data_IF_027965539835
#
_entry.id   IF_027965539835
#
_cell.length_a   1.000
_cell.length_b   1.000
_cell.length_c   1.000
_cell.angle_alpha   90.00
_cell.angle_beta   90.00
_cell.angle_gamma   90.00
#
_symmetry.space_group_name_H-M   'P 1'
#
loop_
_entity.id
_entity.type
_entity.pdbx_description
1 polymer ?
#
# COMPACT_ATOMS: atom_id res chain seq x y z
N UNK A 1 -33.41 29.86 -28.54
CA UNK A 1 -33.81 28.93 -27.75
C UNK A 1 -32.22 28.54 -26.97
N UNK A 2 -31.84 29.14 -26.23
CA UNK A 2 -30.49 28.39 -25.89
C UNK A 2 -31.05 27.43 -24.25
N UNK A 3 -30.77 26.14 -24.90
CA UNK A 3 -30.28 24.75 -24.11
C UNK A 3 -29.27 24.60 -23.22
N UNK A 4 -29.59 25.17 -22.12
CA UNK A 4 -29.01 25.32 -20.49
C UNK A 4 -28.45 23.53 -20.66
N UNK A 5 -27.17 23.23 -20.91
CA UNK A 5 -26.19 21.91 -20.27
C UNK A 5 -26.34 21.89 -18.48
N UNK A 6 -26.81 21.01 -18.07
CA UNK A 6 -26.39 20.84 -16.86
C UNK A 6 -25.43 19.94 -16.63
N UNK A 7 -24.27 20.78 -16.39
CA UNK A 7 -22.89 19.92 -15.83
C UNK A 7 -23.00 19.12 -14.17
N UNK A 8 -23.61 17.82 -14.75
CA UNK A 8 -23.45 17.21 -13.40
C UNK A 8 -21.85 17.00 -13.18
N UNK A 9 -21.65 17.44 -12.25
CA UNK A 9 -19.98 17.51 -11.64
C UNK A 9 -20.72 16.27 -10.95
N UNK A 10 -19.68 15.03 -10.99
CA UNK A 10 -19.29 13.83 -10.59
C UNK A 10 -18.03 13.98 -9.84
N UNK A 11 -17.85 14.60 -8.71
CA UNK A 11 -16.85 14.21 -7.75
C UNK A 11 -16.67 12.85 -7.70
N UNK A 12 -15.45 12.36 -8.05
CA UNK A 12 -14.33 11.30 -7.98
C UNK A 12 -13.63 11.68 -6.88
N UNK A 13 -14.53 10.43 -5.88
CA UNK A 13 -13.57 10.86 -5.11
C UNK A 13 -12.21 10.35 -4.74
N UNK A 14 -11.03 10.55 -5.08
CA UNK A 14 -9.75 10.27 -5.64
C UNK A 14 -8.91 9.62 -3.88
N UNK A 15 -9.24 8.17 -3.81
CA UNK A 15 -8.73 7.85 -2.20
C UNK A 15 -7.41 8.60 -1.87
N UNK A 16 -7.84 9.12 -1.19
CA UNK A 16 -6.13 10.13 -0.59
C UNK A 16 -5.30 9.37 -0.18
N UNK A 17 -4.22 9.49 -0.22
CA UNK A 17 -2.78 8.54 0.73
C UNK A 17 -2.65 8.92 1.98
N UNK A 18 -2.30 7.85 2.73
CA UNK A 18 -1.94 8.02 4.03
C UNK A 18 -1.27 7.39 4.42
N UNK A 19 -0.35 7.33 4.66
CA UNK A 19 0.46 6.34 5.29
C UNK A 19 -0.07 5.17 6.16
N UNK A 20 0.23 3.78 5.75
CA UNK A 20 0.10 3.13 6.79
C UNK A 20 1.51 2.55 7.29
N UNK A 21 1.14 2.02 8.31
CA UNK A 21 2.10 2.41 9.68
C UNK A 21 3.28 1.46 8.70
N UNK A 22 4.49 1.67 8.55
CA UNK A 22 5.35 1.42 7.69
C UNK A 22 5.79 -0.35 8.57
N UNK A 23 5.88 -1.99 8.23
CA UNK A 23 6.92 -2.31 8.88
C UNK A 23 7.74 -3.27 8.35
N UNK A 24 7.67 -2.76 7.13
CA UNK A 24 8.62 -3.30 6.39
C UNK A 24 9.19 -2.53 5.08
N UNK A 25 10.03 -1.76 5.05
CA UNK A 25 10.58 -0.72 3.88
C UNK A 25 12.25 -1.43 3.96
N UNK A 26 12.22 -2.13 2.41
CA UNK A 26 13.99 -2.49 1.33
C UNK A 26 14.01 -1.43 0.75
N UNK A 27 14.85 -0.81 0.62
CA UNK A 27 15.35 0.29 0.02
C UNK A 27 16.64 -0.58 -1.25
N UNK A 28 16.97 -1.56 -0.90
CA UNK A 28 18.07 -2.68 -1.15
C UNK A 28 18.29 -3.51 -0.46
N UNK A 29 18.29 -4.80 -1.05
CA UNK A 29 18.21 -6.48 -0.32
C UNK A 29 19.52 -6.69 -0.09
N UNK A 30 20.44 -5.81 0.72
CA UNK A 30 21.88 -6.09 1.08
C UNK A 30 21.72 -6.77 2.60
N UNK A 31 20.74 -6.22 2.86
CA UNK A 31 20.56 -6.77 4.77
C UNK A 31 19.35 -7.16 5.57
N UNK A 32 18.58 -7.96 4.71
CA UNK A 32 17.00 -8.02 4.87
C UNK A 32 16.56 -9.64 4.87
N UNK A 33 17.87 -10.67 5.46
CA UNK A 33 17.53 -12.07 5.54
C UNK A 33 16.60 -11.96 6.93
N UNK A 34 16.57 -11.10 7.65
CA UNK A 34 15.73 -12.17 9.24
C UNK A 34 14.30 -11.50 8.88
N UNK A 35 14.08 -10.54 8.30
CA UNK A 35 12.49 -10.14 7.81
C UNK A 35 11.67 -11.29 6.93
N UNK A 36 12.50 -11.20 6.02
CA UNK A 36 11.82 -12.31 4.83
C UNK A 36 12.22 -13.54 5.09
N UNK A 37 10.99 -14.51 4.87
CA UNK A 37 11.35 -15.98 4.61
C UNK A 37 11.44 -16.31 3.27
N UNK A 38 12.19 -17.01 2.58
CA UNK A 38 12.45 -17.66 0.97
C UNK A 38 12.15 -19.05 1.06
N UNK A 39 11.54 -19.30 -0.07
CA UNK A 39 11.62 -20.70 -0.55
C UNK A 39 11.60 -20.82 -2.00
N UNK A 40 12.24 -22.43 -2.30
CA UNK A 40 12.24 -23.03 -3.73
C UNK A 40 13.60 -22.16 -4.33
N UNK A 41 13.54 -21.63 -5.17
CA UNK A 41 14.71 -20.95 -6.14
C UNK A 41 14.75 -20.01 -5.39
N UNK A 42 13.84 -19.10 -4.76
CA UNK A 42 13.99 -17.97 -4.82
C UNK A 42 15.09 -17.60 -3.83
N UNK A 43 16.16 -16.54 -4.37
CA UNK A 43 17.50 -15.85 -3.82
C UNK A 43 17.63 -14.38 -3.75
N UNK A 44 18.42 -14.10 -2.79
CA UNK A 44 18.87 -12.81 -2.17
C UNK A 44 20.24 -12.35 -3.41
N UNK A 45 20.05 -11.35 -4.01
CA UNK A 45 21.09 -10.78 -4.45
C UNK A 45 21.52 -9.54 -3.80
N UNK A 46 22.56 -8.15 -3.80
CA UNK A 46 22.94 -7.33 -3.44
C UNK A 46 22.08 -6.42 -3.68
N UNK A 47 21.27 -6.46 -4.86
CA UNK A 47 20.78 -4.85 -4.71
C UNK A 47 18.98 -5.66 -5.49
N UNK A 48 19.12 -6.92 -5.23
CA UNK A 48 17.39 -7.36 -5.69
C UNK A 48 17.33 -8.91 -4.85
N UNK A 49 15.87 -8.72 -4.78
CA UNK A 49 15.19 -10.61 -4.66
C UNK A 49 15.24 -11.01 -5.97
N UNK A 50 15.83 -12.06 -5.84
CA UNK A 50 15.11 -12.91 -7.14
C UNK A 50 14.59 -14.00 -6.99
N UNK A 51 13.20 -14.09 -7.45
CA UNK A 51 12.07 -14.76 -7.12
C UNK A 51 12.64 -16.39 -8.25
N UNK A 52 12.73 -16.06 -9.47
CA UNK A 52 13.33 -17.43 -10.40
C UNK A 52 14.42 -16.60 -11.03
N UNK A 53 15.29 -17.98 -11.64
CA UNK A 53 16.15 -17.53 -12.62
C UNK A 53 15.60 -17.93 -13.63
N UNK A 54 16.02 -17.28 -14.81
CA UNK A 54 15.58 -17.60 -16.21
C UNK A 54 16.38 -19.11 -16.48
N UNK A 55 15.43 -19.76 -16.34
CA UNK A 55 15.77 -21.48 -16.81
C UNK A 55 14.45 -22.36 -16.51
N UNK A 56 14.52 -23.56 -17.21
CA UNK A 56 12.94 -24.42 -17.49
C UNK A 56 12.44 -24.64 -16.01
N UNK A 57 11.46 -24.48 -15.43
CA UNK A 57 10.70 -25.54 -14.13
C UNK A 57 11.60 -24.82 -12.82
N UNK A 58 11.22 -23.85 -13.10
CA UNK A 58 11.78 -22.91 -11.66
C UNK A 58 10.30 -22.38 -10.87
N UNK A 59 10.30 -22.96 -9.29
CA UNK A 59 9.90 -22.10 -8.78
C UNK A 59 10.28 -21.25 -7.60
N UNK A 60 10.16 -19.83 -6.86
CA UNK A 60 10.43 -19.01 -5.75
C UNK A 60 9.04 -18.86 -5.53
N UNK A 61 9.80 -18.62 -3.74
CA UNK A 61 8.59 -17.37 -3.25
C UNK A 61 9.35 -16.83 -1.96
N UNK A 62 9.06 -15.56 -1.83
CA UNK A 62 9.01 -15.37 -0.42
C UNK A 62 8.26 -14.31 0.06
N UNK A 63 7.90 -14.29 1.79
CA UNK A 63 7.02 -13.96 2.02
C UNK A 63 7.70 -12.60 3.43
N UNK A 64 6.84 -11.83 3.68
CA UNK A 64 6.92 -10.85 4.78
C UNK A 64 6.78 -11.78 6.27
N UNK A 65 7.85 -11.93 6.87
CA UNK A 65 7.52 -13.20 8.05
C UNK A 65 7.55 -12.69 9.36
N UNK A 66 7.80 -11.11 9.82
CA UNK A 66 7.95 -10.47 11.00
C UNK A 66 6.99 -10.86 11.75
N UNK A 67 5.53 -10.69 11.18
CA UNK A 67 4.19 -10.86 11.52
C UNK A 67 3.57 -10.94 10.66
N UNK A 68 2.12 -11.42 10.83
CA UNK A 68 1.17 -11.22 9.92
C UNK A 68 0.31 -10.05 9.74
N UNK A 69 0.05 -9.75 8.98
CA UNK A 69 -1.16 -8.28 8.40
C UNK A 69 -1.98 -8.13 9.28
N UNK A 70 -3.25 -7.61 9.25
CA UNK A 70 -4.28 -7.64 9.88
C UNK A 70 -5.38 -6.86 9.04
N UNK A 71 -6.04 -8.28 8.43
CA UNK A 71 -6.79 -7.53 7.69
C UNK A 71 -8.08 -6.39 7.75
N UNK A 72 -8.23 -6.32 8.82
CA UNK A 72 -9.30 -5.93 9.58
C UNK A 72 -8.68 -4.37 9.43
N UNK A 73 -7.51 -3.80 9.72
CA UNK A 73 -6.91 -2.77 9.40
C UNK A 73 -6.69 -2.31 7.97
N UNK A 74 -6.76 -3.27 7.35
CA UNK A 74 -6.11 -2.65 5.67
C UNK A 74 -4.82 -2.68 6.12
N UNK A 75 -4.36 -3.16 4.52
CA UNK A 75 -2.89 -2.52 4.46
C UNK A 75 -2.49 -1.52 3.34
N UNK A 76 -1.26 -1.48 2.73
CA UNK A 76 -0.70 -1.29 1.72
C UNK A 76 0.52 -1.93 1.20
N UNK A 77 0.61 -2.42 -0.07
CA UNK A 77 2.17 -2.48 -0.75
C UNK A 77 2.42 -1.64 -1.19
N UNK A 78 4.01 -1.53 -1.44
CA UNK A 78 4.91 -1.11 -2.75
C UNK A 78 5.90 -1.58 -3.32
N UNK A 79 6.09 -1.77 -4.52
CA UNK A 79 7.26 -2.47 -5.02
C UNK A 79 8.10 -1.76 -6.04
N UNK A 80 9.56 -2.41 -6.60
CA UNK A 80 9.83 -1.80 -7.69
C UNK A 80 10.32 -3.50 -8.45
N UNK A 81 9.71 -3.76 -9.34
CA UNK A 81 10.04 -5.16 -9.81
C UNK A 81 11.25 -4.91 -11.41
N UNK A 82 11.46 -6.36 -12.04
CA UNK A 82 12.30 -5.92 -13.12
C UNK A 82 12.24 -7.55 -13.88
N UNK A 83 11.92 -7.07 -14.91
CA UNK A 83 11.92 -8.91 -15.50
C UNK A 83 13.35 -9.08 -16.45
N UNK A 84 13.93 -9.89 -16.54
CA UNK A 84 15.18 -9.96 -17.75
C UNK A 84 15.68 -11.11 -17.62
N UNK A 85 16.46 -11.44 -18.83
CA UNK A 85 17.05 -12.41 -19.78
C UNK A 85 15.79 -13.52 -20.17
N UNK A 86 14.93 -12.86 -20.81
CA UNK A 86 14.07 -13.46 -21.28
C UNK A 86 14.47 -14.63 -22.25
N UNK A 87 13.65 -16.18 -21.96
CA UNK A 87 14.25 -17.38 -23.08
C UNK A 87 13.97 -16.66 -24.16
N UNK A 88 15.15 -16.76 -25.58
CA UNK A 88 14.91 -16.57 -27.30
C UNK A 88 13.59 -17.09 -27.86
N UNK A 89 12.78 -18.37 -27.49
CA UNK A 89 12.61 -19.08 -28.17
C UNK A 89 10.89 -18.79 -27.64
N UNK A 90 10.40 -18.62 -26.77
CA UNK A 90 9.17 -18.44 -26.10
C UNK A 90 8.93 -16.72 -25.73
N UNK A 91 10.01 -16.24 -25.75
CA UNK A 91 10.24 -14.68 -25.54
C UNK A 91 9.73 -14.48 -24.25
N UNK A 92 10.54 -15.21 -22.67
CA UNK A 92 10.30 -15.23 -21.69
C UNK A 92 8.82 -15.46 -20.76
N UNK A 93 8.72 -16.18 -19.60
CA UNK A 93 7.21 -15.99 -18.93
C UNK A 93 7.83 -16.85 -17.75
N UNK A 94 7.15 -17.43 -16.92
CA UNK A 94 5.41 -17.27 -16.93
C UNK A 94 5.44 -15.62 -16.50
N UNK A 95 5.77 -15.59 -15.30
CA UNK A 95 5.25 -14.55 -14.34
C UNK A 95 5.76 -14.17 -12.93
N UNK A 96 4.96 -13.39 -12.22
CA UNK A 96 5.18 -13.96 -10.81
C UNK A 96 3.79 -12.95 -10.26
N UNK A 97 3.62 -13.13 -9.05
CA UNK A 97 2.30 -12.68 -8.21
C UNK A 97 2.95 -12.02 -6.90
N UNK A 98 2.15 -11.32 -6.70
CA UNK A 98 2.06 -10.58 -4.91
C UNK A 98 0.57 -11.52 -4.47
N UNK A 99 1.24 -12.08 -3.33
CA UNK A 99 -0.06 -13.07 -2.67
C UNK A 99 -0.69 -12.54 -1.49
N UNK A 100 -1.56 -13.04 -1.03
CA UNK A 100 -2.10 -13.07 0.71
C UNK A 100 -2.74 -14.55 0.53
N UNK A 101 -2.29 -15.15 1.82
CA UNK A 101 -2.59 -16.27 2.34
C UNK A 101 -2.02 -16.42 3.59
N UNK A 102 -2.96 -17.68 4.27
CA UNK A 102 -2.69 -17.55 5.62
C UNK A 102 -1.72 -19.46 5.53
N UNK A 103 -1.46 -19.84 4.67
CA UNK A 103 -1.15 -21.15 4.85
C UNK A 103 0.93 -21.55 4.83
N UNK A 104 1.04 -22.58 5.38
CA UNK A 104 2.71 -21.86 5.34
C UNK A 104 3.76 -21.90 4.79
N UNK A 105 4.24 -21.17 5.07
CA UNK A 105 5.47 -20.30 4.43
C UNK A 105 6.27 -21.20 3.66
N UNK A 106 6.57 -22.03 3.47
CA UNK A 106 7.05 -23.42 2.67
C UNK A 106 6.40 -23.39 1.32
N UNK A 107 5.18 -23.53 1.65
CA UNK A 107 4.26 -23.87 0.60
C UNK A 107 4.52 -23.24 -0.79
N UNK A 108 3.93 -23.92 -1.71
CA UNK A 108 4.57 -23.93 -3.05
C UNK A 108 3.84 -24.14 -3.80
N UNK A 109 2.84 -23.16 -5.39
CA UNK A 109 1.65 -23.58 -5.73
C UNK A 109 1.98 -24.66 -7.12
N UNK A 110 1.88 -24.61 -8.26
CA UNK A 110 2.42 -25.41 -9.28
C UNK A 110 3.40 -24.24 -10.23
N UNK A 111 4.03 -25.17 -11.00
CA UNK A 111 5.06 -24.60 -12.40
C UNK A 111 3.97 -23.40 -13.10
N UNK A 112 4.73 -22.99 -13.98
CA UNK A 112 4.28 -22.42 -15.84
C UNK A 112 2.98 -21.53 -15.00
N UNK A 113 2.31 -21.55 -15.83
CA UNK A 113 0.66 -20.97 -15.67
C UNK A 113 0.10 -20.47 -14.28
N UNK A 114 0.68 -21.68 -13.38
CA UNK A 114 0.05 -21.33 -11.99
C UNK A 114 1.18 -20.32 -11.21
N UNK A 115 2.09 -19.65 -12.00
CA UNK A 115 2.84 -18.65 -11.25
C UNK A 115 3.58 -18.77 -9.79
N UNK A 116 3.27 -20.11 -9.11
CA UNK A 116 3.84 -20.82 -8.42
C UNK A 116 2.87 -20.45 -7.02
N UNK A 117 1.99 -19.69 -7.40
CA UNK A 117 0.38 -19.39 -5.90
C UNK A 117 -0.65 -21.00 -6.45
N UNK A 118 -0.68 -20.82 -7.45
CA UNK A 118 -1.76 -22.04 -7.98
C UNK A 118 -1.93 -23.18 -7.60
N UNK A 119 -2.87 -23.35 -6.82
CA UNK A 119 -2.43 -24.79 -5.82
C UNK A 119 -2.22 -24.65 -4.63
N UNK A 120 -1.28 -23.63 -4.24
CA UNK A 120 -2.18 -23.30 -2.53
C UNK A 120 -2.94 -23.73 -2.26
N UNK A 121 -3.08 -23.63 -0.71
CA UNK A 121 -4.24 -24.42 -0.10
C UNK A 121 -5.42 -23.41 0.18
N UNK A 122 -4.73 -21.99 0.25
CA UNK A 122 -5.80 -20.50 -0.13
C UNK A 122 -5.10 -19.58 -0.40
N UNK A 123 -5.63 -18.34 -0.99
CA UNK A 123 -4.93 -17.37 -1.39
C UNK A 123 -5.60 -16.54 -2.37
N UNK A 124 -5.27 -14.90 -2.08
CA UNK A 124 -5.11 -13.50 -2.93
C UNK A 124 -4.48 -13.51 -3.46
N UNK A 125 -4.18 -13.62 -5.07
CA UNK A 125 -3.05 -13.24 -5.44
C UNK A 125 -3.11 -12.18 -7.11
N UNK A 126 -2.39 -10.87 -6.58
CA UNK A 126 -2.31 -10.19 -8.25
C UNK A 126 -1.68 -10.71 -9.13
N UNK A 127 -1.67 -11.40 -9.94
CA UNK A 127 -0.50 -11.51 -10.60
C UNK A 127 -0.44 -11.07 -12.03
N UNK A 128 0.88 -11.15 -12.51
CA UNK A 128 1.80 -9.97 -13.29
C UNK A 128 2.32 -11.26 -14.46
N UNK A 129 1.39 -11.85 -15.32
CA UNK A 129 1.37 -12.95 -16.29
C UNK A 129 2.15 -12.17 -17.08
N UNK A 130 3.02 -12.72 -18.01
CA UNK A 130 3.93 -12.46 -19.17
C UNK A 130 3.83 -13.48 -20.19
N UNK A 131 3.00 -14.25 -20.26
CA UNK A 131 3.32 -15.35 -21.12
C UNK A 131 1.80 -15.44 -21.78
N UNK A 132 2.00 -15.31 -23.35
CA UNK A 132 0.37 -15.66 -24.02
C UNK A 132 -0.27 -17.00 -24.03
N UNK A 133 -1.30 -17.31 -23.31
CA UNK A 133 -1.37 -18.62 -23.27
C UNK A 133 -2.90 -18.77 -24.46
N UNK A 134 -3.23 -17.85 -25.71
CA UNK A 134 -3.54 -17.93 -26.64
C UNK A 134 -4.70 -16.99 -26.02
N UNK A 135 -4.35 -16.24 -25.11
CA UNK A 135 -5.57 -14.90 -24.71
C UNK A 135 -5.30 -13.74 -25.45
N UNK A 136 -4.23 -13.62 -26.35
CA UNK A 136 -4.17 -12.33 -27.19
C UNK A 136 -3.81 -11.31 -27.32
N UNK A 137 -2.82 -11.23 -25.58
CA UNK A 137 -2.22 -10.30 -25.16
C UNK A 137 -1.04 -11.26 -24.15
N UNK A 138 0.24 -10.62 -24.82
CA UNK A 138 1.56 -11.57 -23.63
C UNK A 138 1.24 -10.75 -22.04
N UNK A 139 1.20 -9.62 -21.94
CA UNK A 139 0.95 -9.11 -20.03
C UNK A 139 -0.70 -8.46 -19.72
N UNK A 140 -0.76 -9.64 -18.92
CA UNK A 140 -1.75 -9.28 -18.12
C UNK A 140 -1.72 -9.35 -16.64
N UNK A 141 -2.31 -8.00 -16.33
CA UNK A 141 -2.71 -8.23 -14.48
C UNK A 141 -4.08 -8.76 -14.39
N UNK A 142 -3.78 -9.79 -13.07
CA UNK A 142 -5.11 -10.14 -12.84
C UNK A 142 -5.00 -10.50 -11.22
N UNK A 143 -6.18 -9.48 -10.65
CA UNK A 143 -6.48 -10.20 -9.52
C UNK A 143 -7.52 -11.67 -9.36
N UNK A 144 -6.90 -12.27 -8.95
CA UNK A 144 -7.26 -14.27 -8.76
C UNK A 144 -7.38 -14.86 -7.60
N UNK A 145 -8.31 -15.67 -7.23
CA UNK A 145 -8.21 -16.74 -6.25
C UNK A 145 -9.06 -17.60 -6.52
N UNK A 146 -8.86 -18.65 -5.76
CA UNK A 146 -9.91 -20.14 -5.80
C UNK A 146 -11.31 -20.25 -5.28
N UNK A 147 -12.32 -20.57 -6.30
CA UNK A 147 -13.99 -20.29 -5.67
C UNK A 147 -13.89 -21.58 -5.36
N UNK A 148 -14.50 -22.18 -4.07
CA UNK A 148 -14.48 -23.81 -3.63
C UNK A 148 -15.93 -24.14 -4.41
N UNK A 149 -16.90 -22.98 -4.25
CA UNK A 149 -18.44 -22.89 -4.44
C UNK A 149 -18.55 -23.23 -6.21
N UNK A 150 -17.71 -22.27 -6.73
CA UNK A 150 -17.94 -23.08 -8.19
C UNK A 150 -16.93 -23.94 -8.95
N UNK A 151 -15.75 -24.06 -7.92
CA UNK A 151 -14.74 -24.79 -8.25
C UNK A 151 -13.92 -24.77 -9.38
N UNK A 152 -13.22 -23.45 -9.28
CA UNK A 152 -12.30 -22.86 -10.06
C UNK A 152 -12.11 -21.19 -9.29
N UNK A 153 -10.72 -20.97 -10.22
CA UNK A 153 -10.20 -19.52 -9.98
C UNK A 153 -11.34 -18.46 -10.52
N UNK A 154 -11.73 -17.18 -9.31
CA UNK A 154 -12.16 -16.33 -10.19
C UNK A 154 -10.59 -15.36 -10.59
N UNK A 155 -11.36 -14.55 -11.60
CA UNK A 155 -10.20 -13.47 -12.44
C UNK A 155 -10.53 -12.49 -12.56
N UNK A 156 -10.27 -11.44 -12.19
CA UNK A 156 -10.21 -9.93 -12.61
C UNK A 156 -9.67 -9.10 -13.07
N UNK A 157 -9.73 -9.27 -14.29
CA UNK A 157 -8.51 -8.37 -15.28
C UNK A 157 -9.05 -6.72 -14.74
N UNK A 158 -7.54 -6.28 -15.10
CA UNK A 158 -7.64 -4.35 -16.06
C UNK A 158 -8.58 -3.85 -16.43
N UNK A 159 -8.96 -2.75 -16.19
CA UNK A 159 -9.73 -1.93 -16.78
C UNK A 159 -9.32 -0.82 -17.95
N UNK A 160 -7.76 -0.79 -18.08
CA UNK A 160 -7.11 0.15 -18.58
C UNK A 160 -6.11 -0.92 -19.14
N UNK A 161 -5.17 -0.71 -20.31
CA UNK A 161 -3.88 -0.85 -21.38
C UNK A 161 -3.24 -0.62 -19.78
N UNK A 162 -2.22 -1.86 -19.85
CA UNK A 162 -0.77 -1.84 -19.42
C UNK A 162 0.09 -2.05 -20.00
N UNK A 163 1.06 -1.23 -19.63
CA UNK A 163 2.60 -1.57 -20.18
C UNK A 163 2.86 -2.62 -20.41
N UNK A 164 4.59 -2.65 -21.47
CA UNK A 164 5.39 -4.08 -21.42
C UNK A 164 5.81 -4.41 -20.55
N UNK A 165 5.57 -5.09 -19.61
CA UNK A 165 5.87 -5.44 -17.90
C UNK A 165 7.63 -6.53 -18.28
N UNK A 166 7.80 -7.03 -19.06
CA UNK A 166 8.96 -7.99 -19.62
C UNK A 166 10.21 -6.90 -20.46
N UNK A 167 10.07 -5.63 -20.83
CA UNK A 167 10.64 -4.78 -21.40
C UNK A 167 12.00 -5.03 -20.66
N UNK A 168 12.51 -5.05 -19.86
CA UNK A 168 13.76 -5.05 -18.92
C UNK A 168 14.11 -3.68 -18.47
N UNK A 169 12.77 -2.97 -18.16
CA UNK A 169 12.95 -1.66 -17.48
C UNK A 169 12.71 -2.06 -15.97
N UNK A 170 12.68 -1.25 -14.97
CA UNK A 170 12.10 -1.26 -13.44
C UNK A 170 10.73 -1.07 -13.68
N UNK A 171 9.19 -1.50 -13.03
CA UNK A 171 8.32 -1.32 -13.24
C UNK A 171 7.73 -0.92 -11.23
N UNK A 172 7.16 0.06 -11.45
CA UNK A 172 6.54 0.02 -10.17
C UNK A 172 5.28 -0.52 -10.21
N UNK A 173 4.82 -0.84 -8.46
CA UNK A 173 3.44 -1.74 -8.13
C UNK A 173 2.82 -1.53 -7.04
N UNK A 174 1.90 -0.69 -6.82
CA UNK A 174 1.72 -0.78 -5.20
C UNK A 174 0.10 -1.05 -5.36
N UNK A 175 -0.49 -1.80 -4.31
CA UNK A 175 -1.61 -2.43 -3.85
C UNK A 175 -1.95 -2.20 -2.76
N UNK A 176 -3.44 -1.73 -2.50
CA UNK A 176 -4.00 -0.84 -1.03
C UNK A 176 -5.21 -2.44 -1.68
N UNK A 177 -5.46 -2.71 0.14
CA UNK A 177 -6.54 -2.69 0.85
C UNK A 177 -7.17 -2.62 2.04
N UNK A 178 -8.05 -1.95 2.09
CA UNK A 178 -9.19 -0.80 2.89
C UNK A 178 -10.56 -1.03 2.78
N UNK A 179 -11.26 -1.14 3.57
CA UNK A 179 -12.76 -1.08 3.41
C UNK A 179 -13.40 -2.26 2.70
N UNK A 180 -12.60 -3.30 2.67
CA UNK A 180 -13.47 -4.14 1.93
C UNK A 180 -12.87 -4.29 0.33
N UNK A 181 -11.85 -3.54 -0.01
CA UNK A 181 -11.58 -3.37 -1.57
C UNK A 181 -10.23 -3.48 -1.65
N UNK A 182 -9.66 -3.84 -2.63
CA UNK A 182 -8.50 -4.45 -2.95
C UNK A 182 -8.36 -3.25 -4.18
N UNK A 183 -7.27 -2.55 -4.61
CA UNK A 183 -7.05 -1.12 -5.55
C UNK A 183 -5.18 -1.62 -5.57
N UNK A 184 -5.52 -1.82 -7.28
CA UNK A 184 -4.11 -1.85 -7.69
C UNK A 184 -3.49 -0.70 -8.93
N UNK A 185 -2.13 -0.38 -8.90
CA UNK A 185 -1.94 0.83 -9.46
C UNK A 185 -0.91 0.03 -10.05
N UNK A 186 -0.20 0.01 -11.29
CA UNK A 186 0.93 0.61 -11.77
C UNK A 186 1.50 1.51 -13.18
N UNK A 187 2.61 1.63 -12.90
CA UNK A 187 3.49 2.51 -12.88
C UNK A 187 3.24 4.19 -13.17
N UNK A 188 2.27 3.95 -12.41
CA UNK A 188 1.33 5.57 -11.30
C UNK A 188 0.85 5.52 -10.34
N UNK A 189 1.09 6.68 -9.68
CA UNK A 189 -0.03 6.68 -8.11
C UNK A 189 -1.48 6.91 -8.63
N UNK A 190 -1.68 7.84 -9.66
CA UNK A 190 -3.01 8.44 -10.12
C UNK A 190 -4.04 7.62 -10.39
N UNK A 191 -3.51 6.46 -11.66
CA UNK A 191 -5.19 5.91 -12.14
C UNK A 191 -4.48 4.11 -11.60
N UNK A 192 -5.77 3.94 -10.98
CA UNK A 192 -6.18 2.63 -10.27
C UNK A 192 -6.03 1.57 -11.89
N UNK A 193 -5.14 0.40 -12.37
CA UNK A 193 -5.80 -0.36 -13.33
C UNK A 193 -6.85 -1.52 -12.67
N UNK A 194 -7.05 -1.19 -11.69
CA UNK A 194 -7.24 -2.45 -10.93
C UNK A 194 -7.96 -2.17 -10.00
N UNK A 195 -9.32 -2.39 -9.48
CA UNK A 195 -10.43 -2.03 -7.83
C UNK A 195 -11.54 -3.24 -7.87
N UNK A 196 -11.33 -4.16 -6.79
CA UNK A 196 -12.49 -4.80 -6.93
C UNK A 196 -12.93 -4.94 -5.32
N UNK A 197 -14.12 -4.87 -5.22
CA UNK A 197 -14.47 -5.30 -3.68
C UNK A 197 -14.13 -6.79 -3.53
N UNK A 198 -13.66 -7.18 -2.47
CA UNK A 198 -13.56 -8.95 -1.72
C UNK A 198 -13.12 -8.31 -0.19
N UNK A 199 -13.33 -9.21 0.32
CA UNK A 199 -13.36 -9.92 1.78
C UNK A 199 -11.93 -11.18 1.64
N UNK A 200 -11.15 -11.03 1.69
CA UNK A 200 -9.89 -11.28 1.80
C UNK A 200 -9.79 -12.87 2.98
N UNK A 201 -10.18 -11.82 3.99
CA UNK A 201 -10.02 -12.69 5.50
C UNK A 201 -11.79 -13.60 5.46
N UNK A 202 -12.68 -13.85 5.25
CA UNK A 202 -13.26 -14.95 4.29
C UNK A 202 -12.57 -15.71 3.28
N UNK A 203 -12.08 -14.97 1.93
CA UNK A 203 -11.88 -16.14 1.16
C UNK A 203 -10.48 -17.10 1.63
N UNK A 204 -9.51 -16.58 2.48
CA UNK A 204 -8.32 -17.23 3.06
C UNK A 204 -8.77 -18.13 4.28
N UNK A 205 -10.10 -17.98 4.52
CA UNK A 205 -10.14 -18.12 6.35
C UNK A 205 -9.50 -17.92 7.42
N UNK A 206 -9.21 -16.49 7.74
CA UNK A 206 -8.45 -16.01 8.80
C UNK A 206 -8.40 -14.53 8.39
N UNK A 207 -8.44 -13.98 9.75
CA UNK A 207 -8.32 -12.31 10.16
C UNK A 207 -7.06 -11.77 9.78
N UNK A 208 -6.12 -12.51 9.91
CA UNK A 208 -4.66 -12.13 9.75
C UNK A 208 -3.80 -13.11 8.33
N UNK A 209 -3.18 -12.39 7.49
CA UNK A 209 -2.12 -12.82 6.38
C UNK A 209 -0.74 -12.69 6.31
N UNK A 210 -0.33 -13.63 5.86
CA UNK A 210 1.18 -13.30 5.00
C UNK A 210 0.83 -12.90 4.13
N UNK A 211 1.98 -12.26 3.41
CA UNK A 211 1.58 -11.43 2.06
C UNK A 211 3.51 -11.69 1.29
N UNK A 212 3.56 -11.69 0.37
CA UNK A 212 4.76 -12.00 -0.46
C UNK A 212 4.37 -12.33 -2.21
N UNK A 213 5.65 -12.67 -2.35
CA UNK A 213 5.34 -12.93 -3.59
C UNK A 213 6.18 -14.51 -4.33
N UNK A 214 5.48 -14.49 -5.09
CA UNK A 214 5.31 -16.05 -5.85
C UNK A 214 6.11 -15.86 -7.33
N UNK A 215 6.77 -17.07 -7.94
CA UNK A 215 6.95 -16.68 -9.78
C UNK A 215 7.22 -18.24 -9.44
N UNK A 216 6.97 -19.03 -10.90
CA UNK A 216 7.12 -20.14 -11.47
C UNK A 216 7.50 -19.81 -12.74
N UNK A 217 8.32 -20.70 -13.40
CA UNK A 217 9.02 -20.54 -14.74
C UNK A 217 8.29 -21.80 -15.45
N UNK A 218 8.18 -22.03 -16.89
CA UNK A 218 7.94 -23.51 -17.84
C UNK A 218 8.94 -23.61 -18.51
N UNK A 219 8.79 -23.93 -20.03
CA UNK A 219 9.63 -23.96 -21.23
C UNK A 219 9.74 -22.24 -21.46
N UNK A 220 9.10 -21.49 -21.21
CA UNK A 220 9.23 -20.19 -21.27
C UNK A 220 9.73 -19.59 -20.18
N UNK A 221 10.60 -19.03 -19.95
CA UNK A 221 11.06 -18.22 -18.69
C UNK A 221 12.17 -16.96 -18.43
N UNK A 222 11.68 -16.45 -17.63
CA UNK A 222 12.46 -14.93 -17.50
C UNK A 222 13.51 -14.86 -15.96
N UNK A 223 14.34 -13.79 -15.75
CA UNK A 223 14.65 -13.48 -14.68
C UNK A 223 13.27 -13.02 -13.70
N UNK A 224 12.68 -13.22 -12.73
CA UNK A 224 11.79 -12.35 -11.94
C UNK A 224 12.73 -11.95 -10.58
N UNK A 225 12.77 -10.34 -10.93
CA UNK A 225 13.30 -9.60 -9.47
C UNK A 225 12.43 -8.58 -8.85
N UNK A 226 12.49 -8.53 -8.02
CA UNK A 226 12.21 -7.44 -6.61
C UNK A 226 13.51 -6.69 -6.41
N UNK A 227 13.13 -5.31 -6.71
CA UNK A 227 14.57 -4.71 -6.63
C UNK A 227 14.10 -3.87 -5.09
N UNK A 228 12.71 -3.04 -4.76
CA UNK A 228 12.50 -2.65 -3.56
C UNK A 228 10.79 -3.14 -3.24
N UNK A 229 10.88 -2.81 -1.70
CA UNK A 229 9.52 -3.67 -1.28
C UNK A 229 9.41 -2.80 0.27
N UNK A 230 7.60 -2.67 0.10
CA UNK A 230 7.62 -1.84 1.70
C UNK A 230 6.05 -2.16 2.02
N UNK A 231 5.92 -2.31 2.60
CA UNK A 231 4.62 -3.61 3.56
C UNK A 231 4.06 -2.38 4.75
N UNK A 232 3.02 -1.98 4.73
CA UNK A 232 2.42 -1.29 5.98
C UNK A 232 1.16 -1.38 6.18
N UNK A 233 0.49 -1.52 7.52
CA UNK A 233 -0.14 -1.63 7.88
C UNK A 233 -1.29 -0.79 7.80
N UNK A 234 -2.43 -0.10 7.87
CA UNK A 234 -3.16 1.49 8.29
C UNK A 234 -3.39 1.14 9.97
N UNK A 235 -3.56 2.36 10.04
CA UNK A 235 -3.79 2.22 12.04
C UNK A 235 -5.34 2.30 12.41
N UNK A 236 -6.16 1.67 12.90
CA UNK A 236 -7.71 1.53 12.78
C UNK A 236 -8.40 2.94 13.20
N UNK A 237 -9.64 2.72 12.59
CA UNK A 237 -10.27 4.52 13.46
C UNK A 237 -10.48 4.16 14.68
N UNK A 238 -10.00 4.98 16.03
CA UNK A 238 -10.46 5.05 17.09
C UNK A 238 -11.54 4.85 17.12
N UNK A 239 -12.10 4.57 18.47
CA UNK A 239 -13.49 5.01 19.75
C UNK A 239 -13.57 6.78 19.49
N UNK A 240 -13.93 7.32 17.73
CA UNK A 240 -14.45 8.54 18.28
C UNK A 240 -15.95 8.73 17.18
N UNK A 241 -16.48 9.77 17.61
CA UNK A 241 -18.00 10.05 17.05
C UNK A 241 -17.43 11.17 16.41
N UNK A 242 -16.50 10.76 15.53
CA UNK A 242 -15.91 12.08 14.40
C UNK A 242 -16.68 12.81 13.66
N UNK A 243 -17.83 12.25 13.70
CA UNK A 243 -18.81 12.89 12.84
C UNK A 243 -19.99 14.47 13.35
N UNK A 244 -19.92 13.93 14.84
CA UNK A 244 -20.47 15.11 15.81
C UNK A 244 -19.35 16.47 16.48
N UNK A 245 -17.99 15.95 15.26
CA UNK A 245 -16.53 17.01 15.82
C UNK A 245 -17.41 18.30 15.05
N UNK A 246 -16.76 19.44 15.36
CA UNK A 246 -16.83 20.84 14.95
C UNK A 246 -15.59 21.36 14.37
N UNK A 247 -15.33 20.49 13.16
CA UNK A 247 -13.51 20.88 12.44
C UNK A 247 -13.63 22.23 12.08
N UNK A 248 -12.54 23.52 12.55
CA UNK A 248 -12.19 24.75 12.16
C UNK A 248 -10.88 24.57 11.55
N UNK A 249 -10.89 24.83 10.33
CA UNK A 249 -9.39 25.04 9.60
C UNK A 249 -8.70 26.60 10.00
N UNK A 250 -7.47 26.19 10.77
CA UNK A 250 -6.95 27.60 11.73
C UNK A 250 -5.88 27.93 10.67
N UNK A 251 -4.85 27.21 10.07
CA UNK A 251 -3.09 27.57 9.26
C UNK A 251 -3.89 26.74 7.82
N UNK A 252 -2.79 27.20 6.87
CA UNK A 252 -2.27 27.40 5.49
C UNK A 252 -0.84 27.03 5.50
N UNK A 253 -0.76 25.57 5.50
CA UNK A 253 0.75 25.45 5.24
C UNK A 253 0.89 24.95 3.98
N UNK A 254 2.10 25.90 2.67
CA UNK A 254 2.88 25.46 1.47
C UNK A 254 3.40 24.49 1.74
N UNK A 255 3.75 23.91 0.76
CA UNK A 255 4.92 22.73 0.91
C UNK A 255 5.24 22.21 -0.82
N UNK A 256 6.32 21.89 -0.65
CA UNK A 256 7.27 21.85 -2.28
C UNK A 256 7.32 20.47 -2.48
N UNK A 257 7.40 19.26 -1.44
CA UNK A 257 7.33 17.25 -1.27
C UNK A 257 5.99 17.02 -1.41
N UNK A 258 5.35 15.80 -1.76
CA UNK A 258 4.15 15.29 -1.32
C UNK A 258 4.55 14.39 -0.16
N UNK A 259 5.77 13.80 0.08
CA UNK A 259 6.45 13.25 1.23
C UNK A 259 6.95 14.13 2.19
N UNK A 260 6.22 13.91 3.16
CA UNK A 260 6.01 14.86 4.33
C UNK A 260 6.41 14.06 5.53
N UNK A 261 7.17 14.75 6.38
CA UNK A 261 6.90 14.06 8.18
C UNK A 261 5.89 15.21 8.90
N UNK A 262 5.25 13.92 9.37
CA UNK A 262 4.12 15.10 10.26
C UNK A 262 4.86 14.53 12.46
N UNK A 263 5.12 15.82 12.44
CA UNK A 263 5.80 15.69 14.34
C UNK A 263 4.53 15.95 15.00
N UNK A 264 4.07 15.81 16.18
CA UNK A 264 3.41 15.77 17.52
C UNK A 264 4.17 15.80 18.82
N UNK A 265 4.01 16.72 19.44
CA UNK A 265 4.31 16.68 20.44
C UNK A 265 3.43 17.80 21.77
N UNK A 266 3.48 17.49 22.59
CA UNK A 266 3.43 18.44 24.04
C UNK A 266 4.32 19.59 24.19
N UNK A 267 4.41 20.75 23.42
CA UNK A 267 5.19 21.35 23.82
C UNK A 267 4.96 22.81 25.12
N UNK A 268 3.59 22.77 26.02
CA UNK A 268 3.62 23.27 27.21
C UNK A 268 3.23 22.01 28.07
N UNK A 269 2.58 21.60 28.98
CA UNK A 269 2.88 21.44 30.00
C UNK A 269 1.77 19.52 29.92
N UNK A 270 2.72 18.46 30.01
CA UNK A 270 2.24 17.02 30.09
C UNK A 270 1.18 17.08 31.16
N UNK A 271 -0.48 17.00 30.43
CA UNK A 271 -1.19 16.79 31.50
C UNK A 271 -2.71 16.00 30.82
N UNK A 272 -1.92 14.69 30.43
CA UNK A 272 -2.60 13.84 30.25
C UNK A 272 -3.32 13.80 28.98
N UNK A 273 -3.06 14.98 27.83
CA UNK A 273 -3.97 15.02 26.36
C UNK A 273 -3.88 13.71 25.69
N UNK A 274 -4.62 12.91 25.52
CA UNK A 274 -4.62 11.91 24.75
C UNK A 274 -5.34 12.21 23.22
N UNK A 275 -5.04 12.42 21.88
CA UNK A 275 -4.87 12.34 20.78
C UNK A 275 -4.83 11.96 19.65
N UNK A 276 -5.95 12.09 18.70
CA UNK A 276 -5.13 11.43 17.04
C UNK A 276 -5.57 12.64 16.44
N UNK A 277 -4.62 12.17 15.27
CA UNK A 277 -4.17 13.20 14.08
C UNK A 277 -4.99 12.13 12.75
N UNK A 278 -5.94 13.15 12.02
CA UNK A 278 -6.21 12.24 10.66
C UNK A 278 -5.75 13.48 9.70
N UNK A 279 -5.20 12.89 8.67
CA UNK A 279 -4.58 13.41 7.57
C UNK A 279 -5.28 12.96 6.33
N UNK A 280 -6.00 13.75 5.73
CA UNK A 280 -6.99 13.63 4.84
C UNK A 280 -8.11 12.03 5.39
N UNK A 281 -8.33 11.55 4.43
CA UNK A 281 -8.63 10.14 4.65
C UNK A 281 -8.27 8.96 6.05
N UNK A 282 -7.44 9.39 6.38
CA UNK A 282 -6.14 8.59 7.08
C UNK A 282 -6.02 8.94 8.21
N UNK A 283 -5.67 7.66 9.14
CA UNK A 283 -5.22 7.71 10.59
C UNK A 283 -3.87 7.73 10.92
N UNK A 284 -3.08 9.04 10.95
CA UNK A 284 -1.40 8.96 11.22
C UNK A 284 -0.97 8.62 12.33
N UNK A 285 -1.90 9.11 13.27
CA UNK A 285 -1.73 8.65 14.48
C UNK A 285 -3.14 8.34 15.51
N UNK A 286 -2.83 7.12 16.00
CA UNK A 286 -4.81 7.07 17.33
C UNK A 286 -4.02 6.87 18.18
N UNK A 287 -4.92 7.53 19.54
CA UNK A 287 -5.05 6.70 20.60
C UNK A 287 -3.13 7.55 21.35
N UNK A 288 -2.92 8.75 21.13
CA UNK A 288 -1.45 9.36 21.94
C UNK A 288 -1.55 9.84 22.82
N UNK A 289 -1.15 9.26 24.06
CA UNK A 289 -0.85 10.51 25.15
C UNK A 289 0.31 11.55 24.58
N UNK A 290 -0.11 12.72 24.81
CA UNK A 290 1.27 13.56 24.49
C UNK A 290 1.95 13.84 25.00
N UNK A 291 3.39 13.88 25.01
CA UNK A 291 4.69 14.03 25.94
C UNK A 291 5.40 15.44 24.96
N UNK A 292 6.84 15.38 25.72
CA UNK A 292 7.56 16.83 25.07
C UNK A 292 8.66 15.79 24.28
N UNK A 293 8.44 14.32 24.16
CA UNK A 293 9.57 14.02 23.13
C UNK A 293 8.87 13.92 22.09
N UNK A 294 8.99 14.43 21.02
CA UNK A 294 8.22 14.50 19.37
C UNK A 294 8.22 13.24 18.46
N UNK A 295 7.02 12.75 18.66
CA UNK A 295 6.40 11.74 17.53
C UNK A 295 6.23 12.08 16.06
N UNK A 296 7.34 11.58 15.37
CA UNK A 296 7.59 11.66 13.84
C UNK A 296 6.55 10.41 13.45
N UNK A 297 5.84 10.82 11.90
CA UNK A 297 5.44 9.93 11.51
C UNK A 297 5.16 10.08 9.67
N UNK A 298 6.12 9.16 8.51
CA UNK A 298 5.91 9.81 7.27
C UNK A 298 4.61 9.71 6.83
N UNK A 299 4.15 10.48 6.16
CA UNK A 299 2.85 10.63 5.20
C UNK A 299 3.41 11.28 3.69
N UNK A 300 2.42 10.93 2.77
CA UNK A 300 2.94 11.05 1.59
C UNK A 300 0.83 11.11 1.09
N UNK A 301 1.06 12.46 0.17
CA UNK A 301 -0.60 12.29 -0.34
C UNK A 301 -0.50 13.08 -1.35
N UNK A 302 -1.78 12.41 -1.88
CA UNK A 302 -2.00 13.19 -3.63
C UNK A 302 -2.56 13.98 -3.64
N UNK A 303 -2.85 14.74 -4.85
CA UNK A 303 -3.52 15.66 -5.27
C UNK A 303 -2.67 16.90 -5.29
N UNK A 304 -3.14 18.14 -5.05
CA UNK A 304 -3.14 19.75 -4.37
C UNK A 304 -3.24 20.36 -3.49
N UNK A 305 -3.88 19.68 -2.38
CA UNK A 305 -3.74 19.61 -1.18
C UNK A 305 -4.72 18.58 -0.39
N UNK A 306 -4.48 18.67 1.12
CA UNK A 306 -5.09 17.22 2.00
C UNK A 306 -5.10 18.60 3.71
N UNK A 307 -6.01 17.89 4.57
CA UNK A 307 -6.05 18.38 5.78
C UNK A 307 -5.77 17.76 6.66
N UNK A 308 -4.60 18.03 7.57
CA UNK A 308 -4.59 17.32 8.95
C UNK A 308 -5.59 17.80 9.86
N UNK A 309 -6.17 17.34 10.92
CA UNK A 309 -7.06 17.48 11.62
C UNK A 309 -6.90 16.50 13.24
N UNK A 310 -6.80 17.74 14.15
CA UNK A 310 -6.08 16.96 15.58
C UNK A 310 -7.71 16.60 16.55
N UNK A 311 -7.66 15.42 16.58
CA UNK A 311 -8.93 14.99 17.68
C UNK A 311 -8.37 14.67 19.21
N UNK A 312 -8.93 15.11 19.88
CA UNK A 312 -8.81 15.00 21.45
C UNK A 312 -9.99 13.43 21.31
N UNK A 313 -9.55 12.60 22.54
CA UNK A 313 -10.38 11.61 23.17
C UNK A 313 -10.62 12.19 24.73
N UNK A 314 -9.90 12.64 25.09
CA UNK A 314 -10.32 13.32 26.82
C UNK A 314 -10.27 14.58 26.73
N UNK A 315 -9.84 15.47 27.80
CA UNK A 315 -9.85 16.97 27.99
C UNK A 315 -8.63 17.49 28.82
N UNK A 316 -7.86 15.93 28.89
CA UNK A 316 -6.71 16.50 29.96
C UNK A 316 -6.91 16.93 31.27
N UNK A 317 -5.99 17.86 31.97
CA UNK A 317 -6.20 18.24 33.29
C UNK A 317 -6.61 19.82 32.89
N UNK A 318 -5.85 20.25 31.81
CA UNK A 318 -6.37 21.69 31.49
C UNK A 318 -6.61 21.41 29.88
N UNK A 319 -8.25 22.03 29.64
CA UNK A 319 -8.73 21.56 28.52
C UNK A 319 -8.41 23.04 27.88
N UNK A 320 -8.30 23.49 26.34
CA UNK A 320 -8.65 21.85 25.62
C UNK A 320 -7.44 21.64 25.06
N UNK A 321 -7.39 20.17 24.71
CA UNK A 321 -5.99 19.23 24.60
C UNK A 321 -5.34 19.97 23.83
N UNK A 322 -3.83 20.44 23.46
CA UNK A 322 -2.91 20.98 22.96
C UNK A 322 -1.68 20.51 22.48
N UNK A 323 -1.81 20.55 20.95
CA UNK A 323 -0.36 20.07 20.14
C UNK A 323 -0.02 20.73 19.94
N UNK A 324 1.28 20.78 19.38
CA UNK A 324 2.05 21.13 18.40
C UNK A 324 2.54 19.86 17.35
N UNK A 325 2.49 20.75 16.54
CA UNK A 325 2.51 20.02 14.75
C UNK A 325 3.47 20.42 13.95
N UNK A 326 4.23 19.55 13.67
CA UNK A 326 5.24 19.96 12.95
C UNK A 326 5.30 19.58 11.44
N UNK A 327 5.30 20.21 10.31
CA UNK A 327 5.25 19.28 8.78
C UNK A 327 6.16 19.93 8.07
N UNK A 328 6.84 18.61 8.01
CA UNK A 328 8.65 18.62 7.57
C UNK A 328 8.69 18.54 6.05
N UNK A 329 8.56 18.73 4.99
CA UNK A 329 8.40 18.29 3.54
C UNK A 329 10.16 17.99 2.67
N UNK A 330 11.12 18.16 4.09
CA UNK A 330 12.45 17.42 2.99
C UNK A 330 13.11 18.93 2.31
N UNK A 331 12.50 20.64 2.75
CA UNK A 331 12.68 21.52 2.34
C UNK A 331 12.85 22.58 3.55
N UNK A 332 11.59 22.57 3.84
CA UNK A 332 10.65 23.55 5.49
C UNK A 332 10.40 22.11 6.21
N UNK A 333 10.64 22.99 7.42
CA UNK A 333 9.93 21.86 8.54
C UNK A 333 8.84 23.63 9.22
N UNK A 334 7.77 23.34 9.07
CA UNK A 334 6.91 24.79 9.37
C UNK A 334 6.21 23.68 10.66
N UNK A 335 6.70 24.66 11.79
CA UNK A 335 5.65 24.24 13.33
C UNK A 335 4.45 24.89 13.35
N UNK A 336 3.39 24.74 13.85
CA UNK A 336 2.34 25.22 14.58
C UNK A 336 1.43 24.11 15.23
N UNK A 337 0.16 25.11 16.19
CA UNK A 337 0.02 24.73 17.83
C UNK A 337 -2.04 24.78 17.18
N UNK A 338 -2.19 23.17 17.93
CA UNK A 338 -3.82 22.93 17.41
C UNK A 338 -3.92 22.90 18.39
N UNK A 339 -5.44 22.77 18.59
CA UNK A 339 -6.17 22.77 19.47
C UNK A 339 -7.51 21.77 19.62
N UNK A 340 -7.95 21.23 20.31
CA UNK A 340 -8.97 20.58 20.49
C UNK A 340 -9.69 19.62 21.50
N UNK A 341 -10.82 19.88 21.72
CA UNK A 341 -12.14 19.22 22.50
C UNK A 341 -12.78 18.08 21.96
N UNK A 342 -14.15 18.05 23.09
CA UNK A 342 -14.66 16.97 22.43
C UNK A 342 -15.92 16.85 21.55
N UNK A 343 -15.90 18.30 21.28
CA UNK A 343 -16.77 18.64 20.39
C UNK A 343 -16.51 20.13 19.40
N UNK A 344 -14.80 20.39 19.15
CA UNK A 344 -14.18 21.12 18.22
C UNK A 344 -13.00 21.16 17.89
N UNK A 345 -12.55 20.76 17.00
CA UNK A 345 -11.11 20.04 16.57
C UNK A 345 -10.51 21.63 15.57
N UNK A 346 -9.51 21.38 15.58
CA UNK A 346 -8.48 22.50 14.53
C UNK A 346 -7.92 22.19 13.81
N UNK A 347 -7.70 22.16 12.40
CA UNK A 347 -6.83 21.65 11.63
C UNK A 347 -5.89 22.28 10.62
N UNK A 348 -5.51 21.96 9.85
CA UNK A 348 -4.50 22.63 9.00
C UNK A 348 -4.43 22.05 8.04
N UNK A 349 -4.83 23.21 6.32
CA UNK A 349 -4.99 22.77 5.37
C UNK A 349 -3.23 22.75 4.63
N UNK A 350 -3.14 21.37 4.46
CA UNK A 350 -1.73 21.13 3.33
C UNK A 350 -1.52 21.75 1.35
N UNK A 351 -1.12 22.70 1.04
CA UNK A 351 -1.19 23.01 0.19
C UNK A 351 0.36 22.51 -0.85
N UNK A 352 0.60 21.67 -1.93
CA UNK A 352 1.25 21.40 -2.75
C UNK A 352 1.54 22.51 -3.76
N UNK A 353 2.44 23.23 -3.53
CA UNK A 353 3.22 24.31 -4.57
C UNK A 353 4.17 23.51 -5.61
N UNK A 354 4.59 22.53 -5.42
CA UNK A 354 5.83 21.99 -6.00
C UNK A 354 7.40 22.74 -5.66
N UNK A 355 8.81 22.10 -5.88
CA UNK A 355 9.64 22.98 -5.89
C UNK A 355 9.67 24.01 -6.94
N UNK A 356 10.01 24.90 -5.62
CA UNK A 356 9.92 26.53 -6.54
C UNK A 356 11.48 26.46 -7.32
N UNK A 357 11.69 26.81 -8.30
CA UNK A 357 12.60 27.22 -9.34
C UNK A 357 13.89 27.52 -8.74
#
# INVERSE_FOLDING_TARGET
>A
MLKNWFIVLIVLAVPFLGSAQKLLQIDDFSAHQEDLTITGNAQFFEDRLRLTPSKPYQQGATWFSRRQINLSKGFETEFIFKMTNQDPIHRGGDGFAFVIHNNDLQELGGFGDSIGYKGLSGGVAIEFDTYDNNEGSRNHITLSYFDPVKGGFKRHATVHQIPEMSDGEPHFARIEYKNGFLTFWLDSYIFPVLSSKLDIAEIIGSPTAWVGFTSATSFAHSDHDILKWMVGEFLPPPDLAIENIQVKPKYTIEVQSRDLKISVWDHNQIDGDIISLKAGDHWVITEYELVRARKTVPYTFTGFSTTIILYAHNLGDIPPNTAAIAIDDGHEEQTISLESDLENSEAIEIIYRGPME
#
